data_IF_196328553570
#
_entry.id   IF_196328553570
#
_cell.length_a   1.000
_cell.length_b   1.000
_cell.length_c   1.000
_cell.angle_alpha   90.00
_cell.angle_beta   90.00
_cell.angle_gamma   90.00
#
_symmetry.space_group_name_H-M   'P 1'
#
loop_
_entity.id
_entity.type
_entity.pdbx_description
1 polymer ?
#
# COMPACT_ATOMS: atom_id res chain seq x y z
N UNK A 1 -25.74 -17.97 15.84
CA UNK A 1 -25.10 -16.60 15.22
C UNK A 1 -24.71 -15.29 15.73
N UNK A 2 -23.54 -15.36 16.01
CA UNK A 2 -22.94 -13.85 16.74
C UNK A 2 -22.96 -12.82 15.93
N UNK A 3 -23.24 -11.67 16.89
CA UNK A 3 -24.09 -9.94 16.18
C UNK A 3 -23.31 -9.60 15.51
N UNK A 4 -21.28 -9.88 15.81
CA UNK A 4 -20.25 -9.30 15.20
C UNK A 4 -20.16 -9.90 13.76
N UNK A 5 -20.73 -11.35 14.04
CA UNK A 5 -20.32 -11.75 12.05
C UNK A 5 -21.76 -11.27 11.07
N UNK A 6 -22.53 -10.58 11.63
CA UNK A 6 -23.91 -10.46 10.71
C UNK A 6 -23.22 -8.77 10.45
N UNK A 7 -23.02 -8.13 11.16
CA UNK A 7 -22.21 -7.05 10.78
C UNK A 7 -21.38 -6.85 10.40
N UNK A 8 -20.28 -7.72 10.16
CA UNK A 8 -19.01 -7.90 9.01
C UNK A 8 -19.16 -7.94 8.02
N UNK A 9 -20.88 -8.85 7.58
CA UNK A 9 -21.22 -9.54 6.63
C UNK A 9 -21.77 -8.46 6.07
N UNK A 10 -22.54 -7.53 6.76
CA UNK A 10 -23.50 -6.43 5.73
C UNK A 10 -22.21 -5.04 5.14
N UNK A 11 -21.35 -4.98 5.96
CA UNK A 11 -20.15 -4.34 5.77
C UNK A 11 -19.48 -4.19 4.74
N UNK A 12 -19.28 -6.04 4.51
CA UNK A 12 -18.23 -6.30 2.92
C UNK A 12 -19.67 -6.18 2.29
N UNK A 13 -20.67 -6.19 2.53
CA UNK A 13 -21.63 -6.25 1.31
C UNK A 13 -21.96 -4.94 0.22
N UNK A 14 -22.23 -4.07 1.56
CA UNK A 14 -22.04 -2.79 0.78
C UNK A 14 -20.60 -2.06 0.11
N UNK A 15 -19.26 -2.30 0.48
CA UNK A 15 -17.85 -2.35 -0.14
C UNK A 15 -17.84 -2.89 -1.53
N UNK A 16 -18.79 -4.29 -1.59
CA UNK A 16 -18.90 -4.99 -2.70
C UNK A 16 -20.18 -4.25 -3.79
N UNK A 17 -21.22 -3.78 -3.04
CA UNK A 17 -21.72 -2.70 -3.85
C UNK A 17 -21.56 -1.56 -4.21
N UNK A 18 -21.06 -0.73 -3.67
CA UNK A 18 -20.40 0.55 -3.72
C UNK A 18 -18.74 0.50 -5.19
N UNK A 19 -18.12 -0.68 -5.20
CA UNK A 19 -17.18 -1.33 -6.36
C UNK A 19 -17.96 -1.91 -7.40
N UNK A 20 -19.23 -2.40 -7.21
CA UNK A 20 -19.75 -2.70 -8.11
C UNK A 20 -19.94 -1.18 -9.47
N UNK A 21 -20.65 -0.32 -8.44
CA UNK A 21 -21.04 0.85 -8.80
C UNK A 21 -20.06 2.30 -9.29
N UNK A 22 -19.29 1.72 -8.93
CA UNK A 22 -17.78 3.09 -9.37
C UNK A 22 -17.00 1.84 -10.82
N UNK A 23 -17.23 0.75 -10.63
CA UNK A 23 -16.11 0.07 -11.53
C UNK A 23 -17.50 -0.40 -12.93
N UNK A 24 -18.90 -0.58 -12.58
CA UNK A 24 -19.61 -1.09 -13.80
C UNK A 24 -19.69 0.09 -15.20
N UNK A 25 -19.37 1.64 -14.76
CA UNK A 25 -19.19 2.02 -16.02
C UNK A 25 -18.16 2.05 -16.88
N UNK A 26 -17.59 1.57 -16.13
CA UNK A 26 -15.81 1.17 -17.03
C UNK A 26 -15.70 0.13 -17.30
N UNK A 27 -16.16 -0.86 -16.98
CA UNK A 27 -15.75 -1.96 -17.92
C UNK A 27 -17.20 -2.40 -18.57
N UNK A 28 -17.03 -3.29 -19.79
CA UNK A 28 -17.67 -3.69 -20.99
C UNK A 28 -18.69 -4.75 -20.83
N UNK A 29 -18.42 -4.86 -19.35
CA UNK A 29 -19.06 -6.39 -18.60
C UNK A 29 -19.78 -5.85 -17.89
N UNK A 30 -21.02 -7.12 -17.52
CA UNK A 30 -21.46 -6.71 -16.24
C UNK A 30 -20.93 -7.32 -15.09
N UNK A 31 -20.25 -6.77 -14.21
CA UNK A 31 -19.86 -6.95 -12.86
C UNK A 31 -20.73 -8.08 -12.01
N UNK A 32 -20.09 -9.22 -11.22
CA UNK A 32 -21.15 -10.13 -10.71
C UNK A 32 -20.27 -9.61 -9.25
N UNK A 33 -20.74 -9.76 -8.15
CA UNK A 33 -20.16 -9.73 -6.37
C UNK A 33 -19.28 -10.22 -6.27
N UNK A 34 -18.92 -11.33 -6.83
CA UNK A 34 -17.46 -12.19 -7.08
C UNK A 34 -16.34 -11.32 -7.76
N UNK A 35 -16.10 -10.66 -8.97
CA UNK A 35 -15.76 -9.62 -9.25
C UNK A 35 -15.45 -8.49 -8.89
N UNK A 36 -16.64 -7.68 -8.19
CA UNK A 36 -16.38 -6.34 -7.16
C UNK A 36 -15.17 -6.89 -6.20
N UNK A 37 -15.93 -7.87 -5.83
CA UNK A 37 -14.82 -8.29 -4.83
C UNK A 37 -13.33 -8.65 -4.81
N UNK A 38 -13.17 -9.06 -5.81
CA UNK A 38 -12.01 -9.14 -6.35
C UNK A 38 -11.30 -7.97 -7.11
N UNK A 39 -11.91 -6.83 -7.77
CA UNK A 39 -11.23 -5.81 -8.15
C UNK A 39 -10.95 -4.44 -5.88
N UNK A 40 -12.10 -5.25 -5.95
CA UNK A 40 -11.82 -4.59 -4.65
C UNK A 40 -10.20 -4.75 -3.88
N UNK A 41 -10.02 -6.29 -3.56
CA UNK A 41 -8.86 -6.72 -2.96
C UNK A 41 -7.71 -6.39 -4.00
N UNK A 42 -8.04 -6.90 -5.02
CA UNK A 42 -6.31 -6.40 -5.82
C UNK A 42 -6.14 -4.90 -6.01
N UNK A 43 -7.24 -3.65 -5.82
CA UNK A 43 -6.88 -2.12 -5.47
C UNK A 43 -6.02 -2.05 -3.99
N UNK A 44 -6.80 -2.39 -3.13
CA UNK A 44 -6.28 -2.41 -1.77
C UNK A 44 -5.07 -3.21 -1.41
N UNK A 45 -4.70 -4.22 -1.80
CA UNK A 45 -3.53 -5.29 -1.96
C UNK A 45 -2.18 -3.97 -3.44
N UNK A 46 -2.70 -3.75 -3.83
CA UNK A 46 -1.69 -2.68 -5.18
C UNK A 46 -1.16 -1.18 -4.08
N UNK A 47 -2.48 -0.75 -3.55
CA UNK A 47 -1.89 0.38 -2.70
C UNK A 47 -1.37 -0.14 -1.16
N UNK A 48 -1.22 -0.95 -0.80
CA UNK A 48 -0.40 -1.71 0.21
C UNK A 48 0.44 -2.10 -0.12
N UNK A 49 1.23 -2.42 -1.03
CA UNK A 49 2.49 -2.75 -1.75
C UNK A 49 2.97 -1.27 -1.77
N UNK A 50 2.75 -0.20 -2.50
CA UNK A 50 3.21 1.42 -2.65
C UNK A 50 3.34 1.76 -1.08
N UNK A 51 2.21 1.46 -0.15
CA UNK A 51 2.44 2.39 0.95
C UNK A 51 3.70 1.62 1.86
N UNK A 52 4.04 0.05 1.61
CA UNK A 52 4.95 -0.38 1.94
C UNK A 52 6.57 0.56 1.71
N UNK A 53 6.07 0.79 -0.01
CA UNK A 53 7.70 1.23 -0.44
C UNK A 53 7.83 2.98 0.02
N UNK A 54 6.76 3.29 -0.02
CA UNK A 54 6.71 4.79 0.72
C UNK A 54 7.04 5.35 1.65
N UNK A 55 6.66 3.96 2.59
CA UNK A 55 7.16 3.98 4.51
C UNK A 55 9.08 3.59 3.98
N UNK A 56 9.06 2.57 3.18
CA UNK A 56 10.80 1.88 3.58
C UNK A 56 11.41 3.53 2.77
N UNK A 57 11.54 3.81 1.82
CA UNK A 57 12.03 5.27 1.45
C UNK A 57 12.01 6.31 2.28
N UNK A 58 10.96 6.66 3.14
CA UNK A 58 10.84 7.64 4.41
C UNK A 58 12.34 7.44 5.35
N UNK A 59 12.06 5.72 5.98
CA UNK A 59 12.56 5.35 6.84
C UNK A 59 14.30 5.39 6.41
N UNK A 60 14.60 4.90 5.21
CA UNK A 60 15.72 5.63 4.26
C UNK A 60 16.19 6.81 4.63
N UNK A 61 15.63 7.58 4.30
CA UNK A 61 16.35 8.97 3.99
C UNK A 61 16.60 9.50 5.76
N UNK A 62 15.64 8.97 6.41
CA UNK A 62 15.67 9.31 7.97
C UNK A 62 16.90 8.59 8.52
N UNK A 63 17.78 7.76 7.95
CA UNK A 63 18.50 7.07 8.42
C UNK A 63 19.39 7.71 7.91
N UNK A 64 19.95 7.73 6.58
CA UNK A 64 20.78 8.97 5.46
C UNK A 64 21.17 10.35 6.55
N UNK A 65 19.80 11.04 6.80
CA UNK A 65 20.14 11.67 7.67
C UNK A 65 20.93 11.94 9.04
N UNK A 66 20.79 10.76 9.25
CA UNK A 66 21.78 10.67 10.61
C UNK A 66 23.12 10.02 10.74
N UNK A 67 23.52 10.09 9.42
CA UNK A 67 24.62 9.74 9.42
C UNK A 67 26.02 10.66 9.71
N UNK A 68 26.93 10.34 10.69
CA UNK A 68 27.58 11.41 10.98
C UNK A 68 28.65 12.13 9.88
N UNK A 69 28.55 13.33 9.56
CA UNK A 69 29.87 13.35 8.57
C UNK A 69 30.92 13.48 9.02
N UNK A 70 31.56 12.16 9.36
CA UNK A 70 33.36 12.55 9.69
C UNK A 70 33.60 11.47 8.50
N UNK A 71 33.92 12.38 7.37
CA UNK A 71 35.01 12.16 6.45
C UNK A 71 36.11 12.95 6.59
N UNK A 72 36.72 12.18 7.75
CA UNK A 72 37.80 12.33 8.21
C UNK A 72 39.37 12.33 7.01
N UNK A 73 39.42 13.30 5.51
CA UNK A 73 40.41 13.47 4.77
C UNK A 73 41.66 12.58 5.46
N UNK A 74 42.05 11.99 5.21
CA UNK A 74 42.96 11.23 5.91
C UNK A 74 44.27 11.83 4.75
N UNK A 75 44.98 12.46 4.75
CA UNK A 75 46.23 13.09 4.43
C UNK A 75 47.29 12.02 4.49
N UNK A 76 47.61 11.71 3.12
CA UNK A 76 48.77 10.73 3.11
C UNK A 76 49.61 11.17 3.15
N UNK A 77 50.30 12.01 3.57
CA UNK A 77 52.09 11.85 3.66
C UNK A 77 52.63 11.24 3.24
N UNK A 78 53.34 11.10 1.98
CA UNK A 78 54.35 10.29 1.55
C UNK A 78 55.92 11.06 2.28
N UNK A 79 56.17 10.49 3.17
CA UNK A 79 57.64 10.71 3.69
C UNK A 79 58.57 10.43 2.48
N UNK A 80 59.49 10.51 2.49
CA UNK A 80 60.66 11.06 0.68
C UNK A 80 61.91 10.28 1.53
#
# INVERSE_FOLDING_TARGET
MNRLDAVNDNEMGKQIARTRQVWQPRIGCALADEDARQIMHNVAGFFGVLAEWSQAERLEADNDAAAPASRKKTEVRHDR
#
